data_IF_876218077615
#
_entry.id   IF_876218077615
#
_cell.length_a   1.000
_cell.length_b   1.000
_cell.length_c   1.000
_cell.angle_alpha   90.00
_cell.angle_beta   90.00
_cell.angle_gamma   90.00
#
_symmetry.space_group_name_H-M   'P 1'
#
loop_
_entity.id
_entity.type
_entity.pdbx_description
1 polymer ?
#
# COMPACT_ATOMS: atom_id res chain seq x y z
N UNK A 1 57.14 98.83 -34.79
CA UNK A 1 57.70 97.36 -34.70
C UNK A 1 56.95 97.00 -33.85
N UNK A 2 57.00 97.39 -32.60
CA UNK A 2 56.26 97.03 -31.24
C UNK A 2 54.47 96.76 -31.39
N UNK A 3 54.42 97.85 -32.17
CA UNK A 3 52.46 97.74 -32.28
C UNK A 3 51.68 96.68 -32.90
N UNK A 4 52.93 95.98 -33.94
CA UNK A 4 52.36 95.07 -34.67
C UNK A 4 52.08 93.82 -33.96
N UNK A 5 52.65 93.54 -33.16
CA UNK A 5 53.22 92.16 -32.21
C UNK A 5 51.82 91.96 -31.28
N UNK A 6 51.65 93.24 -30.64
CA UNK A 6 50.36 93.36 -29.91
C UNK A 6 49.36 93.34 -30.53
N UNK A 7 48.69 93.73 -31.83
CA UNK A 7 47.51 93.38 -32.60
C UNK A 7 47.51 91.99 -33.04
N UNK A 8 48.74 91.35 -33.11
CA UNK A 8 48.63 89.71 -33.41
C UNK A 8 48.43 89.18 -32.49
N UNK A 9 49.00 89.25 -31.09
CA UNK A 9 48.46 88.79 -29.88
C UNK A 9 47.16 88.83 -29.02
N UNK A 10 46.25 89.74 -29.65
CA UNK A 10 45.19 89.90 -29.26
C UNK A 10 44.38 89.28 -30.23
N UNK A 11 44.74 89.05 -31.76
CA UNK A 11 44.14 88.47 -32.54
C UNK A 11 44.14 86.77 -32.11
N UNK A 12 45.43 86.05 -31.40
CA UNK A 12 45.23 85.30 -30.99
C UNK A 12 44.51 84.86 -29.77
N UNK A 13 44.47 85.73 -29.11
CA UNK A 13 43.57 85.11 -28.14
C UNK A 13 42.02 85.48 -27.97
N UNK A 14 41.74 86.04 -29.40
CA UNK A 14 40.36 85.79 -29.61
C UNK A 14 40.05 84.42 -30.29
N UNK A 15 41.06 84.25 -31.14
CA UNK A 15 41.21 82.47 -31.83
C UNK A 15 40.82 82.04 -30.72
N UNK A 16 41.85 81.63 -29.80
CA UNK A 16 41.91 80.66 -28.78
C UNK A 16 40.45 80.82 -27.39
N UNK A 17 39.83 81.90 -27.35
CA UNK A 17 38.57 81.73 -26.92
C UNK A 17 37.87 81.48 -27.85
N UNK A 18 37.93 81.82 -28.94
CA UNK A 18 36.97 81.06 -29.95
C UNK A 18 36.79 79.37 -29.72
N UNK A 19 37.83 79.23 -30.06
CA UNK A 19 38.52 77.59 -29.71
C UNK A 19 37.90 76.92 -28.93
N UNK A 20 37.97 77.43 -27.38
CA UNK A 20 38.27 76.96 -26.14
C UNK A 20 36.26 76.81 -26.15
N UNK A 21 35.86 78.08 -26.08
CA UNK A 21 34.20 77.95 -26.56
C UNK A 21 33.22 77.23 -27.05
N UNK A 22 33.81 77.16 -28.38
CA UNK A 22 33.12 75.54 -29.29
C UNK A 22 33.80 74.23 -28.73
N UNK A 23 35.13 74.04 -28.29
CA UNK A 23 35.38 72.85 -27.55
C UNK A 23 34.54 72.82 -26.06
N UNK A 24 34.20 73.40 -25.25
CA UNK A 24 33.01 73.69 -24.22
C UNK A 24 31.92 73.62 -25.06
N UNK A 25 31.09 73.98 -25.50
CA UNK A 25 29.60 73.75 -26.24
C UNK A 25 29.64 72.17 -26.96
N UNK A 26 30.57 71.48 -27.72
CA UNK A 26 30.71 70.25 -27.72
C UNK A 26 30.78 69.25 -26.76
N UNK A 27 31.58 69.30 -25.83
CA UNK A 27 31.49 68.88 -24.53
C UNK A 27 30.07 69.05 -23.62
N UNK A 28 29.69 70.06 -23.78
CA UNK A 28 28.01 70.27 -22.91
C UNK A 28 26.94 68.72 -23.72
N UNK A 29 27.27 69.54 -24.85
CA UNK A 29 26.30 68.66 -26.07
C UNK A 29 26.87 67.56 -25.94
N UNK A 30 27.78 66.58 -25.58
CA UNK A 30 28.12 65.46 -25.42
C UNK A 30 27.86 64.75 -24.22
N UNK A 31 27.27 65.41 -23.00
CA UNK A 31 26.99 65.36 -21.59
C UNK A 31 25.94 65.30 -21.77
N UNK A 32 25.31 66.33 -22.32
CA UNK A 32 23.64 66.33 -22.31
C UNK A 32 23.24 64.94 -22.89
N UNK A 33 23.41 64.19 -24.39
CA UNK A 33 23.46 63.10 -24.96
C UNK A 33 23.75 62.22 -24.07
N UNK A 34 25.11 61.92 -23.28
CA UNK A 34 25.02 61.11 -22.01
C UNK A 34 23.91 60.94 -21.36
N UNK A 35 23.52 61.91 -20.70
CA UNK A 35 22.48 61.97 -19.59
C UNK A 35 21.23 61.41 -20.16
N UNK A 36 20.50 62.13 -21.66
CA UNK A 36 19.33 61.79 -21.88
C UNK A 36 19.50 59.63 -22.30
N UNK A 37 20.77 59.48 -23.15
CA UNK A 37 20.64 57.76 -22.98
C UNK A 37 20.62 57.51 -21.81
N UNK A 38 21.62 57.46 -20.62
CA UNK A 38 21.46 56.91 -19.34
C UNK A 38 19.89 57.17 -18.77
N UNK A 39 19.06 57.96 -18.90
CA UNK A 39 17.69 58.17 -18.47
C UNK A 39 17.02 57.41 -19.11
N UNK A 40 17.20 56.95 -20.55
CA UNK A 40 16.23 55.81 -21.15
C UNK A 40 16.84 54.66 -20.74
N UNK A 41 18.34 54.06 -20.70
CA UNK A 41 18.06 53.20 -19.89
C UNK A 41 17.65 52.52 -18.39
N UNK A 42 18.09 54.05 -18.00
CA UNK A 42 17.30 53.54 -16.74
C UNK A 42 16.04 53.71 -16.20
N UNK A 43 15.19 53.97 -17.77
CA UNK A 43 13.45 54.02 -17.68
C UNK A 43 13.50 52.80 -17.99
N UNK A 44 14.20 52.29 -19.29
CA UNK A 44 14.48 50.56 -19.11
C UNK A 44 14.52 49.62 -18.50
N UNK A 45 15.74 49.83 -18.23
CA UNK A 45 15.84 48.73 -16.85
C UNK A 45 14.72 48.47 -15.20
N UNK A 46 14.25 49.91 -15.45
CA UNK A 46 13.00 50.13 -14.04
C UNK A 46 11.42 49.01 -14.81
N UNK A 47 11.65 49.57 -15.86
CA UNK A 47 10.71 48.96 -16.50
C UNK A 47 10.35 47.24 -16.53
N UNK A 48 11.30 46.71 -16.63
CA UNK A 48 12.28 45.34 -17.17
C UNK A 48 11.88 44.46 -15.11
N UNK A 49 12.35 45.73 -14.51
CA UNK A 49 12.94 44.95 -12.77
C UNK A 49 11.15 44.91 -12.47
N UNK A 50 9.78 46.15 -12.55
CA UNK A 50 8.73 45.89 -12.85
C UNK A 50 8.26 44.77 -13.07
N UNK A 51 8.22 44.29 -14.79
CA UNK A 51 8.33 43.06 -14.93
C UNK A 51 8.56 42.23 -14.08
N UNK A 52 9.77 41.60 -13.98
CA UNK A 52 10.47 40.99 -13.31
C UNK A 52 9.63 40.24 -12.24
N UNK A 53 9.18 41.64 -11.22
CA UNK A 53 8.37 41.75 -10.20
C UNK A 53 7.28 41.09 -9.69
N UNK A 54 6.60 41.44 -11.30
CA UNK A 54 5.02 40.86 -11.33
C UNK A 54 4.81 39.18 -11.82
N UNK A 55 5.72 39.18 -12.43
CA UNK A 55 6.15 37.55 -12.62
C UNK A 55 6.67 36.60 -11.57
N UNK A 56 7.36 36.83 -10.76
CA UNK A 56 8.16 36.98 -9.69
C UNK A 56 6.41 36.55 -8.56
N UNK A 57 5.63 37.82 -8.84
CA UNK A 57 4.37 37.10 -7.48
C UNK A 57 3.47 36.10 -7.96
N UNK A 58 3.56 36.24 -9.42
CA UNK A 58 2.25 35.11 -10.13
C UNK A 58 3.10 34.02 -9.55
N UNK A 59 4.38 33.35 -9.72
CA UNK A 59 5.05 32.49 -9.51
C UNK A 59 4.72 32.21 -8.31
N UNK A 60 4.95 32.97 -7.30
CA UNK A 60 4.85 32.91 -5.70
C UNK A 60 3.22 32.43 -5.24
N UNK A 61 2.08 33.02 -6.37
CA UNK A 61 1.06 32.19 -5.53
C UNK A 61 0.64 31.07 -6.11
N UNK A 62 1.38 30.33 -7.11
CA UNK A 62 1.45 29.38 -8.04
C UNK A 62 2.03 28.51 -7.25
N UNK A 63 3.31 28.72 -6.90
CA UNK A 63 4.10 27.74 -5.82
C UNK A 63 3.13 27.22 -4.31
N UNK A 64 2.49 28.46 -4.00
CA UNK A 64 1.65 28.42 -2.79
C UNK A 64 0.17 27.71 -2.82
N UNK A 65 -0.47 27.41 -3.90
CA UNK A 65 -1.27 26.56 -4.55
C UNK A 65 -0.71 25.06 -4.71
N UNK A 66 0.46 24.58 -5.04
CA UNK A 66 1.07 23.44 -4.96
C UNK A 66 1.67 22.79 -3.76
N UNK A 67 1.72 24.16 -3.17
CA UNK A 67 2.67 23.33 -1.72
C UNK A 67 1.03 23.01 -0.44
N UNK A 68 -0.09 23.97 -0.93
CA UNK A 68 -1.67 23.74 -0.32
C UNK A 68 -1.94 22.12 -0.98
N UNK A 69 -1.96 22.39 -2.27
CA UNK A 69 -2.65 20.49 -3.02
C UNK A 69 -1.51 19.28 -2.79
N UNK A 70 0.00 19.63 -2.40
CA UNK A 70 0.39 18.12 -1.56
C UNK A 70 0.37 18.44 -0.47
N UNK A 71 0.08 19.13 0.66
CA UNK A 71 -0.42 18.89 1.76
C UNK A 71 -1.84 18.47 2.10
N UNK A 72 -2.62 18.49 1.72
CA UNK A 72 -4.04 17.88 1.34
C UNK A 72 -3.58 16.59 0.74
N UNK A 73 -2.53 16.12 -0.08
CA UNK A 73 -2.02 14.87 -0.63
C UNK A 73 -1.78 13.91 0.30
N UNK A 74 -1.00 14.81 1.29
CA UNK A 74 0.11 13.79 2.13
C UNK A 74 -1.06 13.61 3.24
N UNK A 75 -1.89 14.06 3.77
CA UNK A 75 -2.74 14.04 4.88
C UNK A 75 -4.04 12.55 4.47
N UNK A 76 -4.13 13.21 2.93
CA UNK A 76 -5.16 12.31 2.06
C UNK A 76 -4.82 10.59 2.05
N UNK A 77 -3.23 10.53 2.10
CA UNK A 77 -2.37 9.07 2.14
C UNK A 77 -2.40 8.88 3.31
N UNK A 78 -2.28 9.92 4.56
CA UNK A 78 -2.30 9.05 5.80
C UNK A 78 -3.67 8.42 6.41
N UNK A 79 -5.09 9.60 6.28
CA UNK A 79 -5.48 8.58 5.98
C UNK A 79 -5.94 7.18 5.38
N UNK A 80 -5.80 6.79 3.82
CA UNK A 80 -5.86 5.77 3.43
C UNK A 80 -4.88 4.75 4.34
N UNK A 81 -3.64 5.37 4.56
CA UNK A 81 -2.85 4.27 5.83
C UNK A 81 -3.36 3.84 7.09
N UNK A 82 -3.99 5.09 7.45
CA UNK A 82 -4.96 4.27 8.66
C UNK A 82 -6.30 3.30 8.60
N UNK A 83 -6.70 3.43 6.96
CA UNK A 83 -8.23 2.65 6.81
C UNK A 83 -7.35 1.40 6.45
N UNK A 84 -6.36 1.04 6.33
CA UNK A 84 -5.74 0.51 5.31
C UNK A 84 -5.91 -0.49 7.11
N UNK A 85 -4.43 0.06 7.70
CA UNK A 85 -4.40 -0.21 9.27
C UNK A 85 -5.54 -0.45 9.95
N UNK A 86 -6.60 -0.10 10.14
CA UNK A 86 -7.72 -0.19 10.59
C UNK A 86 -8.47 -1.40 9.56
N UNK A 87 -8.67 -1.45 8.87
CA UNK A 87 -8.93 -3.12 7.75
C UNK A 87 -8.23 -4.23 8.27
N UNK A 88 -7.05 -3.96 8.40
CA UNK A 88 -5.87 -5.14 8.47
C UNK A 88 -6.45 -5.88 10.02
N UNK A 89 -6.29 -5.03 10.97
CA UNK A 89 -6.90 -5.25 12.81
C UNK A 89 -8.58 -6.18 12.61
N UNK A 90 -9.14 -5.58 11.67
CA UNK A 90 -10.63 -5.64 11.69
C UNK A 90 -10.27 -7.46 11.32
N UNK A 91 -9.59 -7.74 10.37
CA UNK A 91 -10.01 -9.35 9.40
C UNK A 91 -9.02 -10.07 10.05
N UNK A 92 -7.98 -9.21 10.83
CA UNK A 92 -7.36 -10.38 11.62
C UNK A 92 -8.06 -10.37 13.12
N UNK A 93 -8.60 -9.78 13.71
CA UNK A 93 -9.46 -10.33 14.52
C UNK A 93 -10.85 -11.10 14.35
N UNK A 94 -11.52 -10.66 13.17
CA UNK A 94 -12.53 -11.91 12.52
C UNK A 94 -12.07 -13.35 12.35
N UNK A 95 -10.30 -13.51 11.85
CA UNK A 95 -9.94 -14.61 11.91
C UNK A 95 -9.34 -15.46 12.70
N UNK A 96 -8.91 -14.73 13.79
CA UNK A 96 -8.72 -15.12 15.42
C UNK A 96 -9.88 -15.53 16.21
N UNK A 97 -10.95 -14.89 15.83
CA UNK A 97 -11.89 -14.80 16.35
C UNK A 97 -12.78 -16.80 15.85
N UNK A 98 -13.03 -16.41 14.12
CA UNK A 98 -12.97 -17.68 14.15
C UNK A 98 -12.79 -18.74 14.38
N UNK A 99 -11.42 -19.08 14.18
CA UNK A 99 -10.34 -19.96 14.55
C UNK A 99 -10.78 -20.67 15.89
N UNK A 100 -10.59 -19.35 17.06
CA UNK A 100 -10.77 -19.47 18.29
C UNK A 100 -11.96 -20.70 18.70
N UNK A 101 -13.07 -19.90 18.28
CA UNK A 101 -15.05 -21.01 17.30
C UNK A 101 -14.48 -22.26 17.48
N UNK A 102 -14.11 -22.30 16.44
CA UNK A 102 -14.03 -23.54 15.91
C UNK A 102 -13.40 -24.79 16.53
N UNK A 103 -11.85 -24.16 17.19
CA UNK A 103 -11.35 -25.22 18.10
C UNK A 103 -12.27 -25.39 19.53
N UNK A 104 -12.86 -24.55 19.81
CA UNK A 104 -13.73 -24.75 20.88
C UNK A 104 -15.40 -25.49 21.01
N UNK A 105 -15.67 -25.47 19.52
CA UNK A 105 -16.35 -26.29 19.10
C UNK A 105 -16.39 -28.08 19.12
N UNK A 106 -15.25 -28.47 17.95
CA UNK A 106 -14.81 -29.26 17.69
C UNK A 106 -14.65 -30.67 18.84
N UNK A 107 -13.76 -30.38 20.32
CA UNK A 107 -14.32 -31.12 21.12
C UNK A 107 -15.45 -31.48 21.69
N UNK A 108 -16.30 -30.78 21.74
CA UNK A 108 -17.64 -30.70 21.93
C UNK A 108 -18.82 -31.29 20.77
N UNK A 109 -18.30 -31.57 19.83
CA UNK A 109 -19.01 -32.64 18.64
C UNK A 109 -18.04 -33.65 18.58
N UNK A 110 -17.19 -34.18 19.03
CA UNK A 110 -16.34 -35.25 18.93
C UNK A 110 -17.25 -36.00 19.92
N UNK A 111 -16.83 -35.59 21.53
CA UNK A 111 -17.84 -36.06 22.64
C UNK A 111 -18.81 -36.27 22.07
N UNK A 112 -19.99 -35.28 21.64
CA UNK A 112 -21.37 -36.03 21.62
C UNK A 112 -21.45 -36.96 20.28
N UNK A 113 -20.88 -37.24 19.67
CA UNK A 113 -20.73 -38.54 19.09
C UNK A 113 -20.10 -39.64 19.61
N UNK A 114 -18.75 -39.69 20.31
CA UNK A 114 -18.34 -40.33 21.36
C UNK A 114 -19.49 -41.07 21.77
N UNK A 115 -20.56 -40.45 22.60
CA UNK A 115 -21.77 -40.89 23.41
C UNK A 115 -22.57 -41.66 22.37
N UNK A 116 -22.64 -41.26 21.25
CA UNK A 116 -23.66 -41.62 20.88
C UNK A 116 -22.95 -42.99 20.30
N UNK A 117 -21.91 -43.14 19.68
CA UNK A 117 -21.37 -44.44 19.24
C UNK A 117 -21.18 -45.63 20.45
N UNK A 118 -20.83 -44.80 21.63
CA UNK A 118 -20.58 -45.94 22.92
C UNK A 118 -22.25 -46.36 23.00
N UNK A 119 -23.38 -45.61 23.31
CA UNK A 119 -24.65 -46.40 23.62
C UNK A 119 -24.88 -47.25 21.96
N UNK A 120 -24.52 -47.15 21.04
CA UNK A 120 -25.29 -48.08 19.77
C UNK A 120 -23.74 -49.25 19.89
N UNK A 121 -22.69 -49.22 20.51
CA UNK A 121 -22.23 -50.22 20.60
C UNK A 121 -22.64 -51.01 21.88
N UNK A 122 -22.87 -50.58 23.18
CA UNK A 122 -23.41 -51.22 24.48
C UNK A 122 -24.89 -51.80 23.84
N UNK A 123 -25.48 -50.93 23.10
CA UNK A 123 -27.18 -51.61 22.34
C UNK A 123 -26.80 -52.65 21.49
N UNK A 124 -25.53 -52.78 20.85
CA UNK A 124 -25.32 -54.12 19.72
C UNK A 124 -24.66 -55.38 20.94
N UNK A 125 -23.60 -54.50 21.65
CA UNK A 125 -23.40 -55.91 22.85
C UNK A 125 -24.49 -56.72 23.42
N UNK A 126 -25.40 -56.01 24.02
CA UNK A 126 -26.70 -56.44 24.73
C UNK A 126 -27.17 -57.46 23.84
N UNK A 127 -27.64 -56.87 22.54
CA UNK A 127 -28.74 -57.94 21.65
C UNK A 127 -27.59 -59.05 20.81
N UNK A 128 -26.20 -59.36 21.30
CA UNK A 128 -25.36 -59.73 20.65
C UNK A 128 -25.48 -61.08 21.95
N UNK A 129 -25.14 -60.55 23.32
CA UNK A 129 -25.35 -61.45 24.11
C UNK A 129 -26.33 -61.97 24.25
N UNK A 130 -27.55 -61.45 24.56
CA UNK A 130 -28.96 -62.21 24.71
C UNK A 130 -29.24 -63.28 23.17
N UNK A 131 -28.63 -63.16 22.13
CA UNK A 131 -28.38 -63.69 20.59
C UNK A 131 -27.72 -64.80 21.19
N UNK A 132 -26.83 -64.57 21.67
CA UNK A 132 -25.37 -65.55 22.10
C UNK A 132 -26.16 -66.65 23.07
N UNK A 133 -27.12 -66.40 23.99
CA UNK A 133 -27.33 -67.25 25.16
C UNK A 133 -28.71 -67.73 24.60
N UNK A 134 -29.48 -67.20 23.56
CA UNK A 134 -31.06 -67.73 22.86
C UNK A 134 -30.35 -69.04 21.95
N UNK A 135 -29.16 -69.13 21.30
CA UNK A 135 -28.77 -69.54 20.52
C UNK A 135 -27.55 -70.85 21.45
N UNK A 136 -27.61 -70.54 22.60
CA UNK A 136 -26.88 -71.83 23.70
C UNK A 136 -28.13 -72.51 24.19
N UNK A 137 -29.19 -71.66 24.03
CA UNK A 137 -30.83 -72.74 24.60
C UNK A 137 -30.91 -73.45 23.83
N UNK A 138 -30.86 -73.16 22.42
CA UNK A 138 -31.53 -74.00 21.28
C UNK A 138 -30.32 -74.71 21.11
N UNK A 139 -29.18 -74.74 21.16
CA UNK A 139 -28.29 -76.02 20.77
C UNK A 139 -27.81 -76.75 22.29
N UNK A 140 -28.80 -76.88 23.46
CA UNK A 140 -29.05 -77.71 24.38
C UNK A 140 -29.94 -78.85 23.88
N UNK A 141 -28.94 -79.92 23.91
CA UNK A 141 -30.46 -81.02 23.70
C UNK A 141 -31.56 -81.64 24.71
N UNK A 142 -32.72 -81.31 24.54
CA UNK A 142 -34.08 -81.03 25.39
C UNK A 142 -34.09 -82.86 26.09
N UNK A 143 -32.85 -83.63 25.59
CA UNK A 143 -32.95 -85.34 26.35
C UNK A 143 -31.61 -85.33 27.18
N UNK A 144 -30.64 -84.86 27.58
CA UNK A 144 -29.53 -84.78 27.73
C UNK A 144 -28.86 -83.86 28.29
N UNK A 145 -29.29 -82.52 28.18
CA UNK A 145 -29.14 -81.15 28.29
C UNK A 145 -27.21 -81.16 28.28
N UNK A 146 -26.70 -82.00 27.03
CA UNK A 146 -25.54 -81.80 27.01
C UNK A 146 -25.58 -80.51 25.52
N UNK A 147 -24.31 -79.67 25.58
CA UNK A 147 -23.96 -78.18 24.85
C UNK A 147 -23.63 -79.29 23.53
N UNK A 148 -24.35 -78.75 22.09
CA UNK A 148 -24.30 -79.22 21.49
C UNK A 148 -23.12 -78.30 20.37
N UNK A 149 -23.04 -77.41 20.89
CA UNK A 149 -21.86 -76.09 20.08
C UNK A 149 -20.78 -76.69 19.57
N UNK A 150 -20.10 -77.79 20.23
CA UNK A 150 -18.90 -78.50 20.26
C UNK A 150 -19.25 -79.73 18.91
N UNK A 151 -20.44 -79.90 18.67
CA UNK A 151 -20.41 -80.64 17.93
C UNK A 151 -20.65 -79.98 16.61
N UNK A 152 -21.24 -78.82 16.61
CA UNK A 152 -21.29 -77.74 15.44
C UNK A 152 -19.80 -77.21 14.43
N UNK A 153 -19.29 -77.05 15.33
CA UNK A 153 -18.06 -77.12 14.97
C UNK A 153 -16.94 -77.33 14.17
N UNK A 154 -17.19 -79.38 14.20
CA UNK A 154 -17.13 -80.02 13.36
C UNK A 154 -18.02 -80.08 11.41
N UNK A 155 -19.14 -79.46 11.59
CA UNK A 155 -20.05 -79.60 10.65
C UNK A 155 -19.51 -78.12 9.47
N UNK A 156 -19.44 -77.22 10.33
CA UNK A 156 -18.77 -76.16 9.49
C UNK A 156 -17.54 -76.43 8.98
N UNK A 157 -16.64 -76.72 9.94
CA UNK A 157 -15.12 -77.10 8.62
C UNK A 157 -15.47 -78.14 7.84
N UNK A 158 -16.41 -79.04 7.77
CA UNK A 158 -16.74 -79.92 6.77
C UNK A 158 -17.57 -79.08 5.58
N UNK A 159 -17.93 -78.37 5.53
CA UNK A 159 -18.42 -77.08 4.71
C UNK A 159 -16.66 -76.46 3.75
N UNK A 160 -15.63 -76.25 4.31
CA UNK A 160 -14.40 -75.13 3.84
C UNK A 160 -13.56 -76.74 3.00
N UNK A 161 -13.45 -77.36 2.46
CA UNK A 161 -12.93 -78.40 2.12
C UNK A 161 -13.55 -79.46 1.07
N UNK A 162 -12.88 -79.16 -0.29
CA UNK A 162 -13.42 -79.67 -1.47
C UNK A 162 -14.52 -79.17 -2.46
N UNK A 163 -14.98 -77.91 -3.51
CA UNK A 163 -13.59 -78.49 -4.30
C UNK A 163 -12.96 -77.38 -4.68
N UNK A 164 -11.74 -78.05 -4.64
CA UNK A 164 -10.47 -76.73 -6.16
C UNK A 164 -10.22 -78.34 -6.68
N UNK A 165 -9.99 -77.75 -7.87
CA UNK A 165 -9.32 -78.98 -8.96
C UNK A 165 -10.56 -79.87 -9.93
N UNK A 166 -11.15 -80.39 -10.86
CA UNK A 166 -10.24 -79.67 -12.07
C UNK A 166 -10.45 -80.34 -13.27
N UNK A 167 -10.79 -80.13 -14.45
CA UNK A 167 -9.80 -80.40 -15.84
C UNK A 167 -11.24 -81.30 -16.59
N UNK A 168 -11.49 -80.52 -17.54
CA UNK A 168 -11.57 -80.85 -18.67
C UNK A 168 -11.67 -79.75 -20.18
#
# INVERSE_FOLDING_TARGET
MAGDDHQKHLISLIRDFATEKSQGERRVAGLRKRIEELQSELDGANAELHEAKRSKEIIEQELKGYEFELSLNEASVQALELKKYIYWILNHKDMNFHRLWSTRQQPRAAESLSLTINKQTSESEETCASLGEELQKRSECPNCHLDNVGALEGVLQANQGTDASGST
#
